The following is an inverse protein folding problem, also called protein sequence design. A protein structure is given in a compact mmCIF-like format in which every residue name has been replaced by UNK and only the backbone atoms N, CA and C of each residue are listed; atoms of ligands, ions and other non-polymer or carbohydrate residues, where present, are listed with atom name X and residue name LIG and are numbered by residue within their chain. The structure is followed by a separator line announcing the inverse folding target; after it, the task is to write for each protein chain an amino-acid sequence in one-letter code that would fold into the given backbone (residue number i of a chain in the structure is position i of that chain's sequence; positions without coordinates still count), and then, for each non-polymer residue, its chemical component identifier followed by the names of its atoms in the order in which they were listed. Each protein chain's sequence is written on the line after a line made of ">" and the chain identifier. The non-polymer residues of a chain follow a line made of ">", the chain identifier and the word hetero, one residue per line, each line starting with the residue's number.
data_IF_777357811503
#
_entry.id   IF_777357811503
#
_cell.length_a   1.000
_cell.length_b   1.000
_cell.length_c   1.000
_cell.angle_alpha   90.00
_cell.angle_beta   90.00
_cell.angle_gamma   90.00
#
_symmetry.space_group_name_H-M   'P 1'
#
loop_
_entity.id
_entity.type
_entity.pdbx_description
1 polymer ?
#
# COMPACT_ATOMS: atom_id res chain seq x y z
N UNK A 1 -5.09 6.42 14.71
CA UNK A 1 -6.44 6.38 14.00
C UNK A 1 -6.22 5.78 12.70
N UNK A 2 -6.47 4.85 11.79
CA UNK A 2 -5.95 4.95 10.57
C UNK A 2 -6.66 6.00 9.82
N UNK A 3 -6.03 6.29 8.68
CA UNK A 3 -6.62 7.66 7.70
C UNK A 3 -7.44 6.36 6.55
N UNK A 4 -8.83 6.14 7.02
CA UNK A 4 -9.44 5.17 6.01
C UNK A 4 -10.79 5.97 5.24
N UNK A 5 -10.81 6.75 5.96
CA UNK A 5 -12.39 7.73 5.54
C UNK A 5 -12.21 8.33 4.35
N UNK A 6 -13.76 8.94 3.15
CA UNK A 6 -13.19 9.39 2.04
C UNK A 6 -13.07 10.80 2.13
N UNK A 7 -12.95 11.42 3.43
CA UNK A 7 -12.18 13.04 3.70
C UNK A 7 -10.82 12.89 4.02
N UNK A 8 -10.23 12.00 4.66
CA UNK A 8 -9.37 11.44 5.31
C UNK A 8 -8.93 9.90 4.75
N UNK A 9 -8.19 9.70 3.56
CA UNK A 9 -8.28 8.48 3.07
C UNK A 9 -6.73 8.11 2.88
N UNK A 10 -5.79 8.76 3.64
CA UNK A 10 -4.17 8.78 2.88
C UNK A 10 -3.64 7.43 3.23
N UNK A 11 -4.15 6.51 4.41
CA UNK A 11 -3.28 5.52 4.98
C UNK A 11 -4.31 4.40 3.67
N UNK A 12 -5.35 4.52 3.47
CA UNK A 12 -5.71 3.59 2.77
C UNK A 12 -4.99 3.52 1.48
N UNK A 13 -4.78 4.54 0.85
CA UNK A 13 -4.61 5.43 -0.38
C UNK A 13 -2.74 4.89 -0.76
N UNK A 14 -2.37 4.86 0.51
CA UNK A 14 -1.21 4.67 0.61
C UNK A 14 -0.85 3.00 0.69
N UNK A 15 -1.76 1.98 0.84
CA UNK A 15 -1.76 0.45 0.88
C UNK A 15 -2.07 -0.01 -0.70
N UNK A 16 -3.19 0.81 -0.82
CA UNK A 16 -3.66 0.84 -1.99
C UNK A 16 -2.00 0.36 -3.09
N UNK A 17 -1.69 1.99 -3.16
CA UNK A 17 -0.32 2.08 -4.09
C UNK A 17 0.70 0.91 -3.85
N UNK A 18 0.80 0.57 -2.27
CA UNK A 18 2.11 0.01 -2.22
C UNK A 18 1.52 -1.84 -2.61
N UNK A 19 0.14 -2.25 -3.09
CA UNK A 19 -0.48 -3.42 -3.56
C UNK A 19 -0.41 -3.10 -5.44
N UNK A 20 -0.73 -2.11 -6.06
CA UNK A 20 -0.58 -1.53 -7.45
C UNK A 20 0.99 -1.58 -8.11
N UNK A 21 2.07 -1.09 -6.73
CA UNK A 21 3.67 -1.02 -6.92
C UNK A 21 3.68 -2.82 -6.75
N UNK A 22 3.38 -3.58 -6.63
CA UNK A 22 3.60 -4.94 -6.28
C UNK A 22 5.08 -4.99 -4.92
N UNK A 23 4.71 -4.30 -4.12
CA UNK A 23 5.57 -3.97 -3.49
C UNK A 23 4.54 -4.67 -1.97
N UNK A 24 3.80 -4.81 -1.99
CA UNK A 24 2.64 -5.83 -1.19
C UNK A 24 1.98 -7.40 -2.19
N UNK A 25 1.89 -8.04 -1.65
CA UNK A 25 0.61 -8.83 -1.82
C UNK A 25 -1.07 -8.49 -1.78
N UNK A 26 -1.93 -9.31 -2.56
CA UNK A 26 -3.08 -9.22 -1.59
C UNK A 26 -3.37 -9.91 -0.30
N UNK A 27 -2.44 -10.91 -0.20
CA UNK A 27 -2.80 -11.24 1.25
C UNK A 27 -1.92 -10.09 2.13
N UNK A 28 -1.20 -9.81 1.88
CA UNK A 28 -0.45 -8.81 2.61
C UNK A 28 -1.05 -7.50 2.71
N UNK A 29 -2.02 -7.04 1.30
CA UNK A 29 -2.98 -6.36 1.91
C UNK A 29 -4.26 -6.61 3.01
N UNK A 30 -4.81 -7.94 2.87
CA UNK A 30 -6.20 -8.14 3.72
C UNK A 30 -5.38 -8.44 5.06
N UNK A 31 -3.82 -8.89 5.61
CA UNK A 31 -3.54 -8.45 6.86
C UNK A 31 -3.52 -6.95 7.32
N UNK A 32 -3.14 -6.45 6.46
CA UNK A 32 -3.03 -4.92 6.46
C UNK A 32 -4.90 -4.39 7.23
N UNK A 33 -5.81 -4.54 6.36
CA UNK A 33 -7.01 -4.79 6.57
C UNK A 33 -7.57 -5.35 7.85
N UNK A 34 -6.87 -6.53 7.74
CA UNK A 34 -7.55 -7.06 9.63
C UNK A 34 -6.86 -6.25 10.40
N UNK A 35 -5.75 -5.23 10.23
CA UNK A 35 -5.16 -4.74 11.27
C UNK A 35 -5.81 -3.40 11.91
N UNK A 36 -6.27 -2.75 10.42
CA UNK A 36 -7.16 -1.56 10.81
C UNK A 36 -8.52 -1.99 11.40
N UNK A 37 -9.18 -3.22 10.96
CA UNK A 37 -10.15 -3.57 12.04
C UNK A 37 -10.12 -3.66 13.57
N UNK A 38 -8.75 -4.19 13.91
CA UNK A 38 -8.24 -4.13 15.00
C UNK A 38 -8.33 -2.75 15.90
N UNK A 39 -7.15 -2.28 15.18
CA UNK A 39 -7.21 -0.94 15.25
C UNK A 39 -8.16 0.53 15.79
N UNK A 40 -9.15 0.04 15.48
CA UNK A 40 -10.43 1.25 15.06
C UNK A 40 -11.57 0.93 16.29
N UNK A 41 -12.40 1.20 16.60
CA UNK A 41 -13.44 1.18 16.80
C UNK A 41 -14.64 0.86 15.63
N UNK A 42 -15.51 -0.24 16.48
CA UNK A 42 -16.15 -0.92 14.92
C UNK A 42 -17.27 0.08 14.58
N UNK A 43 -17.51 0.88 15.11
CA UNK A 43 -18.56 2.61 14.43
C UNK A 43 -18.16 3.22 13.70
N UNK A 44 -16.17 3.54 13.82
CA UNK A 44 -15.58 4.03 12.84
C UNK A 44 -15.23 3.91 11.65
N UNK A 45 -15.29 2.17 11.31
CA UNK A 45 -15.14 1.72 10.45
C UNK A 45 -15.73 1.76 8.98
N UNK A 46 -15.44 2.15 7.57
CA UNK A 46 -16.42 2.47 6.93
C UNK A 46 -16.88 0.55 6.53
N UNK A 47 -17.62 0.61 5.84
CA UNK A 47 -18.17 -0.83 5.62
C UNK A 47 -17.45 -1.50 4.50
N UNK A 48 -16.97 -0.65 3.54
CA UNK A 48 -16.46 -0.98 2.35
C UNK A 48 -14.73 -1.78 2.89
N UNK A 49 -14.57 -1.64 4.39
CA UNK A 49 -13.02 -2.22 4.80
C UNK A 49 -13.27 -3.58 4.91
N UNK A 50 -14.59 -4.05 5.30
CA UNK A 50 -15.10 -5.69 4.96
C UNK A 50 -15.22 -6.04 4.00
N UNK A 51 -15.62 -5.36 3.09
CA UNK A 51 -15.74 -6.02 2.00
C UNK A 51 -14.43 -6.44 0.85
N UNK A 52 -13.56 -5.16 1.45
CA UNK A 52 -11.88 -5.85 1.20
C UNK A 52 -11.54 -6.71 1.79
N UNK A 53 -11.28 -6.75 3.28
CA UNK A 53 -11.51 -8.19 4.12
C UNK A 53 -11.49 -9.41 3.38
N UNK A 54 -12.73 -9.39 2.47
CA UNK A 54 -12.96 -10.91 1.68
C UNK A 54 -12.92 -10.78 0.17
N UNK A 55 -11.99 -9.76 -0.09
CA UNK A 55 -11.56 -8.76 -1.62
C UNK A 55 -10.81 -10.38 -2.22
N UNK A 56 -11.19 -11.26 -3.13
CA UNK A 56 -10.52 -12.03 -4.01
C UNK A 56 -10.45 -11.79 -5.19
N UNK A 57 -11.19 -10.58 -5.27
CA UNK A 57 -10.74 -10.36 -7.12
C UNK A 57 -9.92 -9.56 -7.71
N UNK A 58 -9.82 -8.76 -8.87
CA UNK A 58 -8.58 -8.04 -9.70
C UNK A 58 -8.08 -6.92 -9.14
N UNK A 59 -7.04 -6.41 -8.88
CA UNK A 59 -6.41 -5.49 -7.96
C UNK A 59 -7.27 -3.95 -8.89
N UNK A 60 -7.61 -4.00 -9.81
CA UNK A 60 -8.38 -2.98 -10.68
C UNK A 60 -9.67 -2.73 -9.90
N UNK A 61 -10.13 -3.84 -9.39
CA UNK A 61 -11.58 -3.81 -9.04
C UNK A 61 -11.84 -3.14 -7.52
N UNK A 62 -10.48 -3.19 -6.59
CA UNK A 62 -10.54 -2.23 -5.11
C UNK A 62 -11.14 -0.82 -5.26
N UNK A 63 -11.01 0.00 -6.48
CA UNK A 63 -11.42 1.52 -6.43
C UNK A 63 -13.27 1.23 -6.49
N UNK A 64 -13.31 0.06 -7.43
CA UNK A 64 -15.26 -0.39 -7.75
C UNK A 64 -15.57 -0.29 -6.00
N UNK A 65 -14.64 -0.83 -5.35
CA UNK A 65 -15.39 -1.20 -3.36
C UNK A 65 -15.18 0.03 -2.60
N UNK A 66 -14.11 0.32 -2.52
CA UNK A 66 -13.93 2.01 -2.10
C UNK A 66 -14.66 2.19 -2.85
N UNK A 67 -15.11 2.72 -3.63
CA UNK A 67 -16.17 3.50 -4.12
C UNK A 67 -15.87 5.11 -4.42
N UNK A 68 -14.74 5.77 -4.08
CA UNK A 68 -14.53 7.14 -4.08
C UNK A 68 -12.40 7.03 -4.85
N UNK A 69 -12.14 8.22 -5.16
CA UNK A 69 -10.66 8.39 -5.47
C UNK A 69 -10.25 9.34 -4.21
N UNK A 70 -9.42 8.67 -3.69
CA UNK A 70 -8.38 9.76 -2.63
C UNK A 70 -8.37 11.13 -3.43
N UNK A 71 -7.78 12.19 -2.79
CA UNK A 71 -7.27 13.78 -3.04
C UNK A 71 -5.32 13.12 -2.84
N UNK A 72 -5.14 12.26 -2.40
CA UNK A 72 -4.00 12.16 -1.77
C UNK A 72 -3.24 11.53 -2.58
N UNK A 73 -2.37 12.18 -3.38
CA UNK A 73 -1.29 11.62 -4.47
C UNK A 73 -0.06 11.26 -4.15
N UNK A 74 0.50 10.12 -4.28
CA UNK A 74 1.76 10.09 -4.20
C UNK A 74 2.71 10.80 -5.41
N UNK A 75 4.02 11.51 -5.17
CA UNK A 75 4.65 11.66 -6.24
C UNK A 75 5.36 10.91 -6.81
N UNK A 76 4.99 11.19 -8.33
CA UNK A 76 5.78 9.63 -9.54
C UNK A 76 7.71 9.33 -8.37
N UNK A 77 8.37 10.08 -7.73
CA UNK A 77 9.73 9.84 -7.41
C UNK A 77 9.24 8.92 -6.04
N UNK A 78 8.06 9.27 -5.10
CA UNK A 78 7.69 8.06 -4.24
C UNK A 78 6.83 7.14 -4.75
N UNK A 79 6.35 6.73 -5.60
CA UNK A 79 6.00 5.69 -6.42
C UNK A 79 6.83 4.78 -7.04
N UNK A 80 8.19 5.56 -7.55
CA UNK A 80 9.02 4.63 -7.88
C UNK A 80 9.55 4.29 -6.36
N UNK A 81 9.94 4.90 -5.36
CA UNK A 81 10.33 4.02 -3.99
C UNK A 81 9.57 3.02 -3.96
N UNK A 82 8.12 3.13 -4.08
CA UNK A 82 7.41 1.58 -3.70
C UNK A 82 8.24 0.46 -4.61
N UNK A 83 7.86 0.55 -6.19
CA UNK A 83 8.89 0.16 -6.81
C UNK A 83 9.77 -0.33 -6.33
N UNK A 84 10.54 0.54 -5.60
CA UNK A 84 11.64 0.30 -5.29
C UNK A 84 11.63 -0.66 -3.64
N UNK A 85 10.93 -0.79 -3.20
CA UNK A 85 10.41 -1.58 -1.98
C UNK A 85 10.30 -3.04 -2.92
N UNK A 86 9.58 -3.29 -3.51
CA UNK A 86 9.02 -5.07 -4.26
C UNK A 86 10.55 -5.21 -5.21
N UNK A 87 11.49 -4.55 -5.54
CA UNK A 87 12.68 -4.95 -5.99
C UNK A 87 13.64 -5.37 -4.85
N UNK A 88 13.80 -4.31 -3.86
CA UNK A 88 14.56 -4.85 -2.35
C UNK A 88 14.29 -6.26 -1.70
N UNK A 89 12.56 -6.75 -1.55
CA UNK A 89 12.09 -7.84 -1.50
C UNK A 89 12.32 -8.84 -2.56
N UNK A 90 13.12 -8.52 -3.14
CA UNK A 90 13.55 -9.75 -4.55
C UNK A 90 12.82 -9.92 -5.71
N UNK A 91 11.35 -9.52 -5.34
CA UNK A 91 10.24 -9.72 -6.05
C UNK A 91 10.39 -9.32 -8.08
N UNK A 92 10.04 -9.68 -8.77
CA UNK A 92 10.42 -9.82 -9.96
C UNK A 92 9.40 -8.80 -10.61
N UNK A 93 9.18 -7.53 -10.31
CA UNK A 93 7.73 -6.82 -10.69
C UNK A 93 7.57 -6.78 -12.24
N UNK A 94 6.49 -7.10 -12.62
CA UNK A 94 5.54 -7.20 -13.88
C UNK A 94 5.78 -5.99 -14.67
N UNK A 95 5.82 -5.83 -15.95
CA UNK A 95 6.35 -3.62 -16.24
C UNK A 95 6.26 -3.15 -15.62
N UNK A 96 7.62 -3.23 -14.57
CA UNK A 96 8.32 -2.00 -14.32
C UNK A 96 8.07 -0.99 -14.36
N UNK A 97 7.52 0.31 -14.05
CA UNK A 97 7.42 1.62 -14.59
C UNK A 97 8.99 2.44 -14.97
N UNK A 98 9.88 2.03 -13.93
CA UNK A 98 11.52 2.27 -14.13
C UNK A 98 12.64 0.76 -14.14
N UNK A 99 13.94 1.17 -14.01
CA UNK A 99 14.56 -0.23 -13.70
C UNK A 99 14.58 -0.29 -12.37
N UNK A 100 14.77 -0.99 -12.10
CA UNK A 100 15.33 -2.00 -10.59
C UNK A 100 16.38 -1.40 -10.12
N UNK A 101 17.48 -0.82 -10.38
CA UNK A 101 18.48 0.21 -10.33
C UNK A 101 17.73 1.94 -10.10
N UNK A 102 16.82 2.34 -10.77
CA UNK A 102 16.58 3.71 -10.88
C UNK A 102 15.57 3.87 -9.82
N UNK A 103 14.43 2.47 -9.12
CA UNK A 103 13.69 2.10 -8.59
C UNK A 103 14.51 2.12 -6.81
N UNK A 104 16.14 1.72 -7.02
CA UNK A 104 16.18 1.70 -5.46
C UNK A 104 17.11 2.66 -5.32
N UNK A 105 17.51 3.19 -6.15
CA UNK A 105 17.79 4.81 -6.09
C UNK A 105 16.77 5.50 -5.39
N UNK A 106 15.50 5.42 -6.25
CA UNK A 106 14.54 6.31 -5.26
C UNK A 106 13.88 6.21 -3.98
N UNK A 107 14.19 4.59 -3.92
CA UNK A 107 13.59 4.74 -2.65
C UNK A 107 14.70 4.73 -1.50
N UNK A 108 16.35 4.91 -1.83
CA UNK A 108 17.27 6.09 -0.72
C UNK A 108 17.16 7.31 -0.65
N UNK A 109 16.51 7.87 -1.75
CA UNK A 109 15.73 9.00 -1.50
C UNK A 109 15.06 9.26 -0.95
N UNK A 110 13.91 8.41 -1.04
CA UNK A 110 12.78 8.31 -0.16
C UNK A 110 12.87 7.21 1.29
N UNK A 111 13.64 8.14 2.43
CA UNK A 111 13.48 7.10 3.44
C UNK A 111 12.36 6.81 4.17
N UNK A 112 11.46 7.89 4.21
CA UNK A 112 10.39 8.13 4.67
C UNK A 112 9.25 7.16 4.32
N UNK A 113 9.49 6.89 2.64
CA UNK A 113 8.53 5.22 2.52
C UNK A 113 8.70 4.45 2.72
N UNK A 114 10.26 4.16 3.03
CA UNK A 114 10.84 2.68 3.73
C UNK A 114 9.77 2.82 4.77
N UNK A 115 10.08 3.51 5.86
CA UNK A 115 9.93 3.97 7.43
C UNK A 115 8.32 3.65 7.52
N UNK A 116 7.08 4.29 6.20
CA UNK A 116 5.85 4.08 6.17
C UNK A 116 5.28 2.61 6.01
N UNK A 117 6.35 2.46 4.94
CA UNK A 117 5.94 0.58 4.68
C UNK A 117 6.45 -0.47 5.87
N UNK A 118 7.27 0.15 6.44
CA UNK A 118 7.26 -1.20 8.08
C UNK A 118 6.36 -0.51 8.52
N UNK A 119 5.87 0.23 8.80
CA UNK A 119 4.52 0.55 9.72
C UNK A 119 3.62 0.23 9.57
N UNK A 120 3.16 0.15 8.53
CA UNK A 120 1.94 -0.33 7.78
C UNK A 120 1.99 -1.89 7.56
N UNK A 121 3.27 -2.34 7.64
CA UNK A 121 3.06 -3.55 6.93
C UNK A 121 4.14 -4.13 8.08
N UNK A 122 4.36 -4.35 9.45
CA UNK A 122 5.16 -5.21 9.83
C UNK A 122 4.98 -6.89 10.48
N UNK A 123 4.15 -7.23 9.40
CA UNK A 123 4.55 -8.92 9.46
C UNK A 123 4.98 -8.62 7.80
N UNK A 124 5.49 -7.89 7.07
CA UNK A 124 5.94 -8.34 5.65
C UNK A 124 7.58 -7.97 6.27
N UNK A 125 8.91 -9.14 5.39
CA UNK A 125 9.57 -8.95 6.04
C UNK A 125 10.30 -7.76 4.72
N UNK A 126 10.98 -7.29 5.14
CA UNK A 126 11.91 -6.04 4.44
C UNK A 126 13.30 -5.86 4.98
N UNK A 127 14.63 -6.10 4.04
CA UNK A 127 15.40 -6.17 3.95
C UNK A 127 15.95 -4.74 3.90
N UNK A 128 17.32 -4.62 5.16
CA UNK A 128 17.66 -3.36 5.02
C UNK A 128 18.23 -2.58 4.02
N UNK A 129 17.77 -1.46 3.95
CA UNK A 129 18.14 -0.55 2.93
C UNK A 129 19.79 0.36 2.30
#
# INVERSE_FOLDING_TARGET
>A
MWKIIKEDSDDLEFAIKCLFSQSIDLNEFKLWIEQVIRDMPIEDIPFYIFDLADFDGGIADIDNIVGFVSSYSLSKSKKNALTGIAFLRGIDVYDPPISKEKALKALKKHPEIYQKFQHFFPFVELPPL
#
